data_IF_660516427301
#
_entry.id   IF_660516427301
#
_cell.length_a   1.000
_cell.length_b   1.000
_cell.length_c   1.000
_cell.angle_alpha   90.00
_cell.angle_beta   90.00
_cell.angle_gamma   90.00
#
_symmetry.space_group_name_H-M   'P 1'
#
loop_
_entity.id
_entity.type
_entity.pdbx_description
1 polymer ?
#
# COMPACT_ATOMS: atom_id res chain seq x y z
N UNK A 1 -1.05 -0.80 27.32
CA UNK A 1 0.10 -1.24 26.32
C UNK A 1 0.29 -0.04 25.84
N UNK A 2 1.90 0.61 25.55
CA UNK A 2 2.13 1.60 24.95
C UNK A 2 1.78 1.76 23.23
N UNK A 3 1.08 1.79 23.13
CA UNK A 3 1.00 2.64 21.60
C UNK A 3 2.31 3.69 21.49
N UNK A 4 3.62 2.69 20.36
CA UNK A 4 4.58 3.20 20.00
C UNK A 4 4.68 4.58 18.66
N UNK A 5 3.68 5.61 19.19
CA UNK A 5 3.71 6.59 18.69
C UNK A 5 4.74 7.33 18.05
N UNK A 6 4.75 7.43 16.47
CA UNK A 6 6.06 8.04 15.49
C UNK A 6 6.47 9.48 16.03
N UNK A 7 7.71 9.90 15.95
CA UNK A 7 8.40 11.07 16.19
C UNK A 7 7.22 11.80 15.65
N UNK A 8 6.66 12.33 14.30
CA UNK A 8 6.17 13.21 13.59
C UNK A 8 5.06 12.35 12.87
N UNK A 9 4.12 13.75 13.23
CA UNK A 9 3.02 13.32 12.39
C UNK A 9 2.53 12.83 10.84
N UNK A 10 3.96 13.61 10.76
CA UNK A 10 4.38 13.74 8.91
C UNK A 10 4.63 12.41 8.93
N UNK A 11 5.55 11.43 9.64
CA UNK A 11 6.30 10.49 10.04
C UNK A 11 5.18 9.42 9.83
N UNK A 12 4.14 9.75 10.64
CA UNK A 12 2.94 8.85 10.13
C UNK A 12 1.85 8.49 9.27
N UNK A 13 1.88 9.86 8.51
CA UNK A 13 1.61 9.80 7.13
C UNK A 13 2.56 9.02 5.99
N UNK A 14 3.67 8.97 6.13
CA UNK A 14 4.53 9.03 4.93
C UNK A 14 4.81 7.03 5.64
N UNK A 15 4.34 6.39 6.94
CA UNK A 15 4.40 5.38 7.24
C UNK A 15 3.23 4.59 6.69
N UNK A 16 2.28 5.30 6.82
CA UNK A 16 0.98 5.21 6.14
C UNK A 16 0.70 4.66 4.76
N UNK A 17 1.45 5.86 3.85
CA UNK A 17 1.07 5.67 2.77
C UNK A 17 2.40 5.01 2.23
N UNK A 18 3.46 4.57 3.00
CA UNK A 18 4.51 3.47 2.45
C UNK A 18 3.65 2.06 3.09
N UNK A 19 2.88 1.78 3.73
CA UNK A 19 2.01 0.58 4.06
C UNK A 19 0.98 0.57 3.17
N UNK A 20 0.83 1.33 2.75
CA UNK A 20 -0.85 1.00 1.83
C UNK A 20 0.05 0.65 0.23
N UNK A 21 1.44 1.33 -0.11
CA UNK A 21 1.59 0.95 -1.33
C UNK A 21 2.60 -0.22 -1.27
N UNK A 22 2.91 -0.64 -0.29
CA UNK A 22 3.97 -2.29 -0.65
C UNK A 22 3.26 -3.35 -1.11
N UNK A 23 2.12 -3.88 -0.71
CA UNK A 23 1.40 -4.53 -1.58
C UNK A 23 1.45 -4.64 -2.79
N UNK A 24 1.36 -3.15 -3.40
CA UNK A 24 0.63 -2.79 -4.60
C UNK A 24 2.11 -3.11 -5.68
N UNK A 25 3.21 -2.57 -4.60
CA UNK A 25 4.24 -2.78 -5.34
C UNK A 25 5.21 -3.73 -5.21
N UNK A 26 4.77 -4.84 -4.47
CA UNK A 26 4.78 -6.05 -4.25
C UNK A 26 3.97 -6.81 -5.31
N UNK A 27 3.06 -6.74 -5.86
CA UNK A 27 2.26 -7.58 -6.62
C UNK A 27 2.79 -7.15 -7.69
N UNK A 28 3.37 -5.73 -8.11
CA UNK A 28 4.15 -5.31 -9.88
C UNK A 28 4.88 -5.92 -9.63
N UNK A 29 5.96 -5.75 -8.39
CA UNK A 29 6.93 -6.59 -9.30
C UNK A 29 7.36 -7.88 -9.18
N UNK A 30 6.22 -8.84 -8.40
CA UNK A 30 5.61 -10.37 -8.82
C UNK A 30 5.38 -10.00 -10.25
N UNK A 31 4.80 -9.59 -10.52
CA UNK A 31 3.93 -9.35 -12.07
C UNK A 31 5.39 -9.53 -13.05
N UNK A 32 5.76 -8.54 -13.40
CA UNK A 32 6.79 -8.25 -13.75
C UNK A 32 7.93 -9.20 -13.87
N UNK A 33 8.41 -10.33 -12.80
CA UNK A 33 9.08 -11.02 -13.03
C UNK A 33 8.40 -12.31 -13.02
N UNK A 34 7.15 -12.26 -12.97
CA UNK A 34 6.71 -13.76 -13.76
C UNK A 34 6.22 -13.83 -15.31
N UNK A 35 5.80 -12.41 -15.40
CA UNK A 35 5.94 -12.13 -17.23
C UNK A 35 7.36 -11.98 -17.78
N UNK A 36 8.22 -11.46 -17.41
CA UNK A 36 9.96 -11.88 -17.80
C UNK A 36 9.84 -13.82 -17.82
N UNK A 37 10.08 -14.46 -16.87
CA UNK A 37 10.40 -15.50 -16.78
C UNK A 37 9.19 -16.47 -17.65
N UNK A 38 8.12 -15.81 -17.72
CA UNK A 38 7.19 -16.44 -18.86
C UNK A 38 7.49 -16.67 -20.61
N UNK A 39 8.18 -15.48 -20.36
CA UNK A 39 8.80 -14.42 -22.05
C UNK A 39 10.36 -15.61 -22.39
N UNK A 40 11.17 -15.59 -21.56
CA UNK A 40 12.16 -16.07 -21.26
C UNK A 40 12.28 -17.55 -21.61
N UNK A 41 11.44 -18.73 -20.92
CA UNK A 41 10.75 -20.11 -21.18
C UNK A 41 9.87 -20.02 -22.42
N UNK A 42 9.24 -19.50 -23.04
CA UNK A 42 8.07 -19.43 -23.93
C UNK A 42 8.77 -19.37 -25.30
N UNK A 43 10.35 -18.16 -25.21
CA UNK A 43 11.71 -18.33 -26.58
C UNK A 43 12.12 -19.22 -26.60
N UNK A 44 12.94 -19.93 -25.21
CA UNK A 44 13.18 -20.83 -25.22
C UNK A 44 13.03 -21.70 -25.97
N UNK A 45 11.33 -22.54 -25.21
CA UNK A 45 11.02 -23.41 -25.72
C UNK A 45 10.68 -23.28 -27.64
N UNK A 46 9.90 -22.13 -27.76
CA UNK A 46 10.23 -21.99 -29.47
C UNK A 46 10.79 -22.32 -30.29
N UNK A 47 12.42 -21.44 -30.02
CA UNK A 47 13.48 -22.15 -30.30
C UNK A 47 13.88 -23.56 -30.27
N UNK A 48 13.79 -24.39 -29.31
CA UNK A 48 13.64 -25.68 -29.66
C UNK A 48 13.09 -26.31 -30.23
N UNK A 49 11.52 -26.41 -30.35
CA UNK A 49 10.72 -26.61 -30.89
C UNK A 49 10.75 -26.56 -32.40
N UNK A 50 11.81 -25.17 -32.73
CA UNK A 50 11.41 -24.99 -34.12
C UNK A 50 13.14 -25.43 -34.80
N UNK A 51 13.95 -25.71 -33.69
CA UNK A 51 15.60 -26.74 -34.57
C UNK A 51 14.41 -27.59 -34.24
N UNK A 52 14.00 -28.23 -33.82
CA UNK A 52 13.45 -30.03 -33.18
C UNK A 52 12.57 -30.04 -34.89
N UNK A 53 12.07 -29.70 -35.64
CA UNK A 53 11.06 -29.57 -36.47
C UNK A 53 12.17 -29.51 -37.94
N UNK A 54 12.70 -28.63 -37.84
CA UNK A 54 13.89 -28.19 -39.00
C UNK A 54 15.25 -29.41 -39.23
N UNK A 55 15.32 -29.59 -37.91
CA UNK A 55 16.16 -31.08 -37.74
C UNK A 55 15.78 -32.51 -38.20
N UNK A 56 14.83 -32.09 -38.29
CA UNK A 56 14.08 -33.65 -38.30
C UNK A 56 13.53 -33.42 -39.87
N UNK A 57 13.13 -32.18 -40.38
CA UNK A 57 12.52 -32.81 -41.70
C UNK A 57 13.72 -32.44 -42.45
N UNK A 58 15.10 -32.17 -42.32
CA UNK A 58 15.96 -32.08 -42.94
C UNK A 58 16.77 -34.13 -42.74
N UNK A 59 16.52 -34.07 -41.64
CA UNK A 59 16.70 -36.13 -41.26
C UNK A 59 16.06 -36.42 -42.48
N UNK A 60 14.55 -36.40 -42.71
CA UNK A 60 13.72 -36.65 -43.92
C UNK A 60 14.27 -36.72 -45.46
N UNK A 61 14.32 -35.34 -45.37
CA UNK A 61 14.79 -35.14 -47.12
C UNK A 61 16.37 -35.74 -47.55
N UNK A 62 17.41 -35.77 -46.98
CA UNK A 62 19.06 -36.66 -46.70
C UNK A 62 18.61 -38.06 -46.77
N UNK A 63 17.37 -38.51 -45.89
CA UNK A 63 17.04 -39.98 -46.10
C UNK A 63 16.58 -40.15 -47.40
N UNK A 64 15.73 -39.54 -47.96
CA UNK A 64 15.10 -39.77 -49.40
C UNK A 64 15.93 -39.60 -50.13
N UNK A 65 16.83 -38.90 -50.27
CA UNK A 65 17.87 -38.73 -51.18
C UNK A 65 18.72 -39.82 -51.15
N UNK A 66 19.50 -40.35 -50.12
CA UNK A 66 19.68 -41.35 -49.59
C UNK A 66 19.45 -42.85 -50.65
N UNK A 67 18.08 -42.52 -49.87
CA UNK A 67 17.50 -44.06 -50.82
C UNK A 67 17.42 -44.08 -52.07
N UNK A 68 16.86 -43.17 -53.27
CA UNK A 68 16.96 -42.64 -54.28
C UNK A 68 18.68 -43.28 -54.78
N UNK A 69 19.68 -42.48 -54.34
CA UNK A 69 20.98 -43.15 -54.84
C UNK A 69 21.56 -44.16 -54.69
N UNK A 70 21.04 -44.80 -53.26
CA UNK A 70 21.60 -46.03 -53.11
C UNK A 70 20.60 -47.31 -54.35
N UNK A 71 19.33 -46.97 -54.50
CA UNK A 71 18.68 -47.61 -55.85
C UNK A 71 18.80 -47.68 -56.92
N UNK A 72 19.74 -46.24 -57.14
CA UNK A 72 20.03 -46.10 -58.59
C UNK A 72 21.53 -46.95 -58.51
N UNK A 73 22.39 -46.89 -57.66
CA UNK A 73 23.73 -47.96 -57.81
C UNK A 73 23.52 -49.19 -57.70
N UNK A 74 22.57 -49.23 -56.78
CA UNK A 74 21.90 -51.49 -57.00
C UNK A 74 22.26 -51.09 -58.39
N UNK A 75 21.22 -50.75 -59.03
CA UNK A 75 20.94 -51.07 -60.47
C UNK A 75 22.34 -50.70 -61.22
N UNK A 76 22.91 -49.44 -61.60
CA UNK A 76 23.82 -49.11 -63.00
C UNK A 76 25.39 -49.34 -62.26
N UNK A 77 25.58 -49.47 -61.03
CA UNK A 77 26.75 -49.72 -59.95
C UNK A 77 28.24 -48.82 -60.44
N UNK A 78 27.39 -47.66 -60.81
CA UNK A 78 28.42 -46.07 -60.87
C UNK A 78 29.38 -45.84 -59.67
N UNK A 79 30.68 -45.66 -59.30
CA UNK A 79 31.35 -44.85 -58.21
C UNK A 79 30.90 -43.67 -58.11
N UNK A 80 30.17 -43.10 -59.19
CA UNK A 80 29.82 -41.42 -58.59
C UNK A 80 28.75 -41.55 -58.00
N UNK A 81 27.55 -42.38 -58.52
CA UNK A 81 26.37 -42.74 -57.28
C UNK A 81 26.61 -42.96 -55.79
N UNK A 82 27.65 -43.95 -55.97
CA UNK A 82 28.10 -44.39 -54.15
C UNK A 82 28.85 -43.13 -53.77
N UNK A 83 29.46 -42.14 -53.81
CA UNK A 83 30.40 -40.90 -53.70
C UNK A 83 28.87 -39.77 -53.24
N UNK A 84 27.80 -39.91 -54.33
CA UNK A 84 26.53 -39.02 -53.75
C UNK A 84 25.75 -39.37 -52.64
N UNK A 85 26.03 -40.63 -52.19
CA UNK A 85 25.23 -41.53 -51.18
C UNK A 85 25.74 -41.09 -49.90
N UNK A 86 27.02 -41.34 -50.20
CA UNK A 86 28.31 -41.15 -48.81
C UNK A 86 28.29 -39.01 -48.89
N UNK A 87 27.98 -38.53 -49.25
CA UNK A 87 27.64 -36.81 -49.07
C UNK A 87 26.15 -36.96 -48.44
N UNK A 88 25.36 -37.28 -48.65
CA UNK A 88 24.04 -37.31 -48.26
C UNK A 88 24.34 -37.82 -46.88
N UNK A 89 24.59 -38.93 -46.48
CA UNK A 89 25.08 -39.53 -45.55
C UNK A 89 25.68 -38.61 -44.45
N UNK A 90 26.65 -37.80 -45.04
CA UNK A 90 27.01 -36.73 -44.16
C UNK A 90 26.19 -35.96 -43.49
N UNK A 91 25.45 -35.26 -44.56
CA UNK A 91 24.64 -34.63 -44.27
C UNK A 91 23.52 -35.09 -43.29
N UNK A 92 22.86 -36.47 -43.46
CA UNK A 92 22.37 -36.74 -42.31
C UNK A 92 22.96 -37.37 -41.27
N UNK A 93 23.81 -37.12 -40.81
CA UNK A 93 24.94 -37.22 -39.50
C UNK A 93 25.03 -36.27 -38.94
N UNK A 94 24.79 -35.02 -39.99
CA UNK A 94 25.09 -33.74 -39.16
C UNK A 94 23.38 -33.09 -39.05
N UNK A 95 22.45 -33.14 -39.23
CA UNK A 95 21.09 -32.86 -38.90
C UNK A 95 20.62 -34.19 -37.74
N UNK A 96 21.44 -35.17 -37.59
CA UNK A 96 21.18 -36.51 -36.40
C UNK A 96 21.67 -35.30 -34.99
N UNK A 97 23.33 -34.77 -35.50
CA UNK A 97 23.78 -34.49 -34.44
C UNK A 97 23.05 -33.16 -33.84
N UNK A 98 22.68 -32.23 -35.06
CA UNK A 98 21.65 -31.00 -34.61
C UNK A 98 20.49 -31.70 -33.55
N UNK A 99 19.85 -32.74 -34.02
CA UNK A 99 18.86 -33.00 -33.28
C UNK A 99 18.80 -33.30 -32.12
N UNK A 100 20.42 -34.23 -31.52
CA UNK A 100 20.70 -34.58 -30.56
C UNK A 100 20.94 -34.20 -29.54
N UNK A 101 21.52 -32.89 -30.31
CA UNK A 101 21.88 -31.79 -28.75
C UNK A 101 20.63 -30.88 -28.38
N UNK A 102 19.18 -31.46 -28.40
CA UNK A 102 18.22 -31.05 -27.92
C UNK A 102 17.86 -31.91 -26.69
N UNK A 103 17.28 -31.22 -25.63
CA UNK A 103 16.53 -31.82 -24.74
C UNK A 103 15.52 -33.36 -25.00
N UNK A 104 16.32 -34.04 -25.36
CA UNK A 104 15.25 -35.22 -25.79
C UNK A 104 15.24 -36.22 -24.91
N UNK A 105 14.34 -36.36 -24.63
CA UNK A 105 13.45 -37.79 -23.96
C UNK A 105 14.16 -39.10 -24.04
N UNK A 106 14.65 -40.13 -22.80
CA UNK A 106 14.79 -41.04 -22.79
C UNK A 106 14.62 -41.86 -23.76
N UNK A 107 13.34 -42.30 -24.22
CA UNK A 107 12.28 -42.40 -25.66
C UNK A 107 12.98 -41.93 -26.64
N UNK A 108 13.36 -40.62 -26.79
CA UNK A 108 13.66 -40.10 -28.70
C UNK A 108 15.14 -40.07 -28.24
N UNK A 109 15.94 -40.23 -27.18
CA UNK A 109 17.83 -40.65 -27.44
C UNK A 109 17.69 -41.85 -27.84
N UNK A 110 16.77 -43.14 -27.47
CA UNK A 110 16.68 -44.66 -27.67
C UNK A 110 16.94 -44.59 -29.06
N UNK A 111 15.77 -43.83 -29.48
CA UNK A 111 15.10 -44.42 -31.01
C UNK A 111 16.15 -43.33 -31.74
N UNK A 112 17.02 -42.30 -31.43
CA UNK A 112 17.57 -41.84 -32.50
C UNK A 112 18.93 -42.53 -32.93
N UNK A 113 19.47 -43.89 -31.33
CA UNK A 113 20.97 -44.29 -31.27
C UNK A 113 19.94 -45.31 -32.39
N UNK A 114 18.91 -46.18 -32.26
CA UNK A 114 18.68 -47.29 -33.16
C UNK A 114 18.97 -46.61 -34.64
N UNK A 115 17.92 -45.54 -34.80
CA UNK A 115 18.66 -45.04 -36.21
C UNK A 115 19.91 -44.74 -37.11
N UNK A 116 20.89 -44.55 -35.70
CA UNK A 116 22.51 -44.15 -35.83
C UNK A 116 23.20 -45.54 -36.01
N UNK A 117 22.43 -47.03 -35.31
CA UNK A 117 23.40 -47.83 -35.58
C UNK A 117 22.46 -48.58 -36.41
N UNK A 118 21.49 -48.64 -36.63
CA UNK A 118 21.39 -49.43 -38.44
C UNK A 118 21.53 -48.70 -39.17
N UNK A 119 21.69 -47.32 -39.67
CA UNK A 119 22.43 -46.95 -40.89
C UNK A 119 23.72 -47.02 -41.03
N UNK A 120 24.74 -46.77 -39.96
CA UNK A 120 26.22 -47.39 -39.77
C UNK A 120 26.16 -49.00 -40.01
N UNK A 121 25.46 -49.58 -40.54
CA UNK A 121 25.38 -50.92 -40.43
C UNK A 121 24.90 -51.05 -41.59
N UNK A 122 24.24 -50.75 -42.41
CA UNK A 122 23.52 -50.63 -43.84
C UNK A 122 25.34 -49.40 -44.53
N UNK A 123 25.94 -48.95 -44.07
CA UNK A 123 26.70 -48.27 -44.50
C UNK A 123 28.23 -49.30 -44.57
N UNK A 124 28.19 -50.24 -43.53
CA UNK A 124 29.41 -50.60 -43.87
C UNK A 124 28.83 -51.72 -44.38
N UNK A 125 27.73 -52.63 -45.16
CA UNK A 125 27.71 -53.75 -45.77
C UNK A 125 27.85 -52.88 -47.31
N UNK A 126 27.55 -51.77 -47.41
CA UNK A 126 27.98 -50.83 -49.03
C UNK A 126 29.64 -51.24 -49.02
N UNK A 127 30.18 -50.38 -47.83
CA UNK A 127 31.90 -50.41 -48.28
C UNK A 127 32.54 -51.96 -48.53
N UNK A 128 31.46 -53.05 -47.36
CA UNK A 128 31.86 -54.39 -48.26
C UNK A 128 31.74 -55.24 -49.32
N UNK A 129 31.22 -54.46 -49.83
CA UNK A 129 30.29 -55.04 -51.21
C UNK A 129 29.42 -56.19 -50.84
N UNK A 130 29.20 -56.23 -49.94
CA UNK A 130 27.59 -57.04 -49.33
C UNK A 130 26.10 -56.84 -50.26
N UNK A 131 25.62 -57.76 -50.38
CA UNK A 131 24.20 -57.60 -50.81
C UNK A 131 23.39 -56.96 -50.30
N UNK A 132 22.93 -55.45 -50.22
CA UNK A 132 21.92 -54.89 -49.31
C UNK A 132 20.71 -54.76 -50.32
N UNK A 133 19.53 -55.08 -49.02
CA UNK A 133 18.18 -54.87 -49.61
C UNK A 133 17.57 -53.82 -49.58
N UNK A 134 16.81 -53.43 -50.54
CA UNK A 134 15.71 -52.04 -50.59
C UNK A 134 15.13 -51.98 -49.46
N UNK A 135 14.64 -53.20 -49.01
CA UNK A 135 13.82 -53.42 -47.48
C UNK A 135 14.34 -52.71 -46.31
N UNK A 136 16.09 -52.95 -46.21
CA UNK A 136 16.43 -52.42 -44.97
C UNK A 136 16.12 -50.75 -44.97
N UNK A 137 16.28 -50.02 -45.80
CA UNK A 137 16.37 -48.74 -46.16
C UNK A 137 15.15 -48.22 -45.24
N UNK A 138 13.77 -48.93 -46.14
CA UNK A 138 12.91 -48.61 -45.90
C UNK A 138 12.28 -48.79 -44.35
N UNK A 139 12.81 -49.63 -43.60
CA UNK A 139 12.87 -49.63 -41.89
C UNK A 139 13.52 -48.13 -41.22
N UNK A 140 14.82 -47.59 -42.25
CA UNK A 140 15.40 -46.44 -41.47
C UNK A 140 14.31 -45.38 -41.91
N UNK A 141 13.47 -45.38 -42.81
CA UNK A 141 12.64 -44.68 -43.50
C UNK A 141 11.61 -44.63 -42.22
N UNK A 142 10.76 -45.70 -42.11
CA UNK A 142 9.99 -45.19 -41.07
C UNK A 142 10.30 -45.49 -39.55
N UNK A 143 11.12 -45.28 -39.07
CA UNK A 143 12.15 -44.98 -37.82
C UNK A 143 11.90 -43.59 -37.63
N UNK A 144 12.79 -42.93 -38.69
CA UNK A 144 13.12 -41.96 -38.99
C UNK A 144 11.43 -41.09 -38.52
N UNK A 145 10.70 -41.58 -39.20
CA UNK A 145 9.31 -40.99 -39.37
C UNK A 145 8.16 -41.31 -37.90
N UNK A 146 9.00 -42.29 -36.97
CA UNK A 146 8.52 -42.20 -35.71
C UNK A 146 9.33 -41.19 -35.27
N UNK A 147 10.79 -40.92 -35.45
CA UNK A 147 11.47 -39.89 -34.39
C UNK A 147 10.40 -38.45 -35.01
N UNK A 148 10.08 -37.99 -36.00
CA UNK A 148 9.48 -37.25 -36.20
C UNK A 148 8.24 -36.87 -35.88
N UNK A 149 7.08 -38.39 -35.56
CA UNK A 149 5.48 -38.47 -35.19
C UNK A 149 6.18 -37.97 -33.54
N UNK A 150 7.10 -38.51 -33.00
CA UNK A 150 7.28 -38.12 -31.31
C UNK A 150 7.90 -36.86 -31.58
N UNK A 151 8.67 -36.30 -32.21
CA UNK A 151 8.92 -34.93 -32.01
C UNK A 151 7.63 -33.92 -32.36
N UNK A 152 6.92 -33.84 -33.17
CA UNK A 152 5.75 -33.11 -33.54
C UNK A 152 4.62 -33.19 -31.97
N UNK A 153 4.83 -34.23 -31.76
CA UNK A 153 3.63 -34.54 -29.97
C UNK A 153 4.55 -33.56 -28.77
N UNK A 154 5.87 -33.53 -28.70
CA UNK A 154 6.61 -32.61 -27.53
C UNK A 154 6.15 -31.36 -27.59
N UNK A 155 6.71 -31.07 -29.31
CA UNK A 155 6.15 -29.48 -29.69
C UNK A 155 4.78 -29.25 -29.31
N UNK A 156 3.92 -30.15 -29.28
CA UNK A 156 2.32 -29.92 -28.83
C UNK A 156 2.18 -29.84 -27.64
N UNK A 157 2.72 -31.06 -27.00
CA UNK A 157 3.11 -30.73 -25.27
C UNK A 157 3.47 -29.60 -25.15
N UNK A 158 4.67 -29.12 -25.02
CA UNK A 158 5.22 -28.04 -24.76
C UNK A 158 4.54 -26.45 -24.80
N UNK A 159 3.94 -26.41 -26.65
CA UNK A 159 2.74 -25.30 -26.39
C UNK A 159 1.72 -25.47 -25.28
N UNK A 160 1.08 -26.74 -24.84
CA UNK A 160 0.09 -26.76 -23.83
C UNK A 160 0.27 -26.39 -22.47
N UNK A 161 2.02 -26.93 -22.42
CA UNK A 161 2.75 -26.68 -21.09
C UNK A 161 2.83 -25.06 -21.06
N UNK A 162 2.84 -24.04 -21.79
CA UNK A 162 3.50 -22.85 -22.22
C UNK A 162 2.02 -22.07 -21.84
N UNK A 163 1.29 -22.88 -22.15
CA UNK A 163 -0.54 -22.25 -21.83
C UNK A 163 -0.14 -22.49 -20.57
N UNK A 164 -0.82 -23.27 -20.43
CA UNK A 164 -1.00 -23.43 -19.15
C UNK A 164 -0.19 -23.02 -17.57
N UNK A 165 0.84 -22.85 -18.12
CA UNK A 165 1.74 -22.01 -17.09
C UNK A 165 1.33 -20.57 -17.09
N UNK A 166 1.07 -19.70 -18.40
CA UNK A 166 0.64 -18.42 -18.73
C UNK A 166 -0.62 -18.13 -18.13
N UNK A 167 -2.05 -19.47 -18.15
CA UNK A 167 -3.19 -19.41 -17.05
C UNK A 167 -3.46 -19.47 -16.06
N UNK A 168 -1.78 -20.30 -15.54
CA UNK A 168 -1.77 -19.92 -14.00
C UNK A 168 -0.76 -18.45 -13.48
N UNK A 169 0.09 -18.17 -14.05
CA UNK A 169 0.51 -17.36 -14.01
C UNK A 169 -0.21 -15.77 -14.01
N UNK A 170 -1.13 -16.15 -15.40
CA UNK A 170 -2.44 -15.18 -14.63
C UNK A 170 -3.26 -14.89 -13.63
N UNK A 171 -3.93 -15.81 -13.03
CA UNK A 171 -4.49 -16.32 -12.05
C UNK A 171 -3.80 -16.09 -10.87
N UNK A 172 -2.76 -15.87 -10.56
CA UNK A 172 -1.94 -16.04 -9.33
C UNK A 172 -1.97 -14.37 -9.35
N UNK A 173 -1.54 -13.81 -10.52
CA UNK A 173 -1.61 -11.96 -10.41
C UNK A 173 -2.65 -11.86 -10.42
N UNK A 174 -3.90 -12.36 -10.68
CA UNK A 174 -5.44 -11.76 -10.45
C UNK A 174 -5.71 -12.16 -8.75
N UNK A 175 -5.35 -12.79 -8.54
CA UNK A 175 -5.48 -12.98 -6.94
C UNK A 175 -4.33 -12.49 -6.11
N UNK A 176 -3.14 -11.88 -6.40
CA UNK A 176 -2.35 -10.89 -5.83
C UNK A 176 -3.07 -9.21 -5.92
N UNK A 177 -3.62 -9.32 -7.25
CA UNK A 177 -4.41 -7.58 -7.33
C UNK A 177 -5.73 -7.70 -6.81
N UNK A 178 -6.51 -8.90 -6.45
CA UNK A 178 -7.49 -8.81 -5.74
C UNK A 178 -7.13 -8.83 -4.20
N UNK A 179 -6.30 -9.51 -3.92
CA UNK A 179 -5.99 -9.58 -2.26
C UNK A 179 -5.14 -7.94 -1.83
N UNK A 180 -4.65 -7.62 -2.62
CA UNK A 180 -4.10 -5.69 -2.74
C UNK A 180 -4.83 -5.06 -2.42
N UNK A 181 -6.54 -4.71 -2.56
CA UNK A 181 -7.50 -3.91 -2.32
C UNK A 181 -7.91 -4.10 -1.43
N UNK A 182 -8.58 -5.44 -0.09
CA UNK A 182 -8.80 -5.62 0.88
C UNK A 182 -8.08 -5.07 2.16
N UNK A 183 -6.68 -5.50 1.62
CA UNK A 183 -5.20 -5.17 2.48
C UNK A 183 -5.09 -3.40 2.38
N UNK A 184 -5.27 -2.56 0.99
CA UNK A 184 -5.18 -1.58 1.23
C UNK A 184 -6.06 -0.76 1.94
N UNK A 185 -7.31 -1.48 1.76
CA UNK A 185 -8.56 -0.55 2.58
C UNK A 185 -8.64 -0.84 4.22
N UNK A 186 -8.15 -2.31 4.84
CA UNK A 186 -7.69 -2.84 5.80
C UNK A 186 -6.92 -1.53 6.22
N UNK A 187 -5.48 -1.60 5.51
CA UNK A 187 -4.60 -0.06 6.07
C UNK A 187 -4.89 1.11 6.42
N UNK A 188 -6.21 1.39 5.40
CA UNK A 188 -6.45 3.39 5.61
C UNK A 188 -7.81 3.22 6.21
N UNK A 189 -8.55 2.22 6.57
CA UNK A 189 -9.22 2.11 7.52
C UNK A 189 -9.00 2.15 8.77
N UNK A 190 -7.74 1.52 9.28
CA UNK A 190 -7.12 1.70 10.34
C UNK A 190 -6.60 2.85 10.58
N UNK A 191 -6.10 3.61 9.60
CA UNK A 191 -5.32 5.06 9.21
C UNK A 191 -6.14 5.72 10.05
N UNK A 192 -7.88 6.15 8.98
CA UNK A 192 -8.46 6.40 9.43
C UNK A 192 -8.91 6.65 10.66
N UNK A 193 -8.99 5.43 11.53
CA UNK A 193 -9.38 5.58 13.15
C UNK A 193 -8.39 5.78 13.91
N UNK A 194 -7.25 6.03 13.29
CA UNK A 194 -6.35 6.85 14.34
C UNK A 194 -5.67 8.21 13.96
N UNK A 195 -5.99 8.43 13.33
CA UNK A 195 -5.98 10.07 12.62
C UNK A 195 -7.49 10.94 13.57
N UNK A 196 -8.13 10.13 12.94
CA UNK A 196 -9.55 10.90 13.84
C UNK A 196 -9.87 11.22 15.00
N UNK A 197 -9.32 9.78 15.70
CA UNK A 197 -9.06 9.71 17.29
C UNK A 197 -8.04 11.18 18.09
N UNK A 198 -7.05 11.18 16.95
CA UNK A 198 -6.10 12.06 17.55
C UNK A 198 -7.07 14.04 16.92
N UNK A 199 -7.73 14.09 16.00
CA UNK A 199 -8.37 15.25 15.85
C UNK A 199 -9.81 15.28 16.80
N UNK A 200 -10.38 14.86 17.42
CA UNK A 200 -11.39 14.73 17.95
C UNK A 200 -10.75 14.94 19.25
N UNK A 201 -9.48 14.71 19.83
CA UNK A 201 -9.03 15.20 21.36
C UNK A 201 -8.61 16.67 21.47
N UNK A 202 -8.08 17.25 20.36
CA UNK A 202 -7.85 18.64 19.57
C UNK A 202 -9.00 19.43 19.67
N UNK A 203 -10.06 18.92 19.24
CA UNK A 203 -11.39 19.81 19.09
C UNK A 203 -12.13 19.11 20.32
N UNK A 204 -12.14 18.34 21.33
CA UNK A 204 -12.77 18.45 22.48
C UNK A 204 -11.74 19.91 23.42
N UNK A 205 -10.48 19.42 23.45
CA UNK A 205 -9.34 20.61 24.06
C UNK A 205 -9.93 21.84 23.57
N UNK A 206 -10.26 22.06 22.07
CA UNK A 206 -10.46 23.71 21.86
C UNK A 206 -12.30 24.14 22.63
N UNK A 207 -12.94 23.26 22.54
CA UNK A 207 -14.24 23.00 22.77
C UNK A 207 -14.37 23.16 24.48
N UNK A 208 -13.45 22.81 25.36
CA UNK A 208 -13.63 23.25 26.87
C UNK A 208 -13.13 24.62 26.94
N UNK A 209 -11.67 24.83 26.13
CA UNK A 209 -11.35 25.84 26.73
C UNK A 209 -12.21 27.41 26.38
N UNK A 210 -13.05 27.28 25.01
CA UNK A 210 -13.87 27.77 24.35
C UNK A 210 -15.15 28.11 25.36
N UNK A 211 -15.75 27.06 26.28
CA UNK A 211 -16.64 26.96 27.19
C UNK A 211 -16.39 27.71 28.39
N UNK A 212 -15.04 28.29 28.56
CA UNK A 212 -14.24 29.07 29.65
C UNK A 212 -13.92 27.54 31.19
N UNK A 213 -14.41 26.40 30.63
CA UNK A 213 -14.02 25.28 31.60
C UNK A 213 -12.88 25.45 31.86
N UNK A 214 -12.02 25.74 32.88
CA UNK A 214 -10.59 25.73 33.01
C UNK A 214 -10.09 24.87 34.07
N UNK A 215 -11.19 24.23 34.61
CA UNK A 215 -10.71 23.21 35.81
C UNK A 215 -10.20 22.21 35.65
N UNK A 216 -10.21 21.37 34.55
CA UNK A 216 -9.46 19.78 33.42
C UNK A 216 -8.47 20.35 33.05
N UNK A 217 -7.53 19.22 33.44
CA UNK A 217 -5.97 19.23 32.51
C UNK A 217 -6.07 18.91 30.67
N UNK A 218 -5.36 19.71 29.92
CA UNK A 218 -5.69 18.76 28.77
C UNK A 218 -4.35 18.51 28.39
N UNK A 219 -4.62 16.88 28.04
CA UNK A 219 -3.80 15.80 27.59
C UNK A 219 -4.10 15.66 26.23
N UNK A 220 -3.30 15.05 25.23
CA UNK A 220 -3.34 14.95 24.33
C UNK A 220 -2.28 13.86 23.85
N UNK A 221 -3.21 13.12 23.38
CA UNK A 221 -1.92 11.62 23.24
C UNK A 221 -1.87 11.21 21.77
N UNK A 222 -0.67 11.08 21.45
CA UNK A 222 0.10 11.26 19.81
C UNK A 222 1.57 11.21 19.55
N UNK A 223 1.54 11.17 18.49
CA UNK A 223 3.16 11.65 17.87
C UNK A 223 3.54 13.15 18.89
N UNK A 224 4.71 13.04 18.63
CA UNK A 224 5.60 14.42 19.42
C UNK A 224 4.97 15.84 18.79
N UNK A 225 4.48 15.94 17.61
CA UNK A 225 3.97 17.21 17.45
C UNK A 225 2.41 17.57 17.76
N UNK A 226 1.44 16.74 18.00
CA UNK A 226 0.55 16.02 18.71
C UNK A 226 0.59 16.68 20.35
N UNK A 227 1.01 15.81 20.57
CA UNK A 227 1.58 16.10 22.13
C UNK A 227 2.04 17.37 22.54
N UNK A 228 3.20 17.90 21.81
CA UNK A 228 3.50 19.13 21.87
C UNK A 228 2.43 20.61 21.69
N UNK A 229 1.48 19.89 20.75
CA UNK A 229 0.04 21.07 20.62
C UNK A 229 -0.74 20.84 21.88
N UNK A 230 -0.99 19.80 22.39
CA UNK A 230 -1.19 19.22 23.90
C UNK A 230 -1.07 20.25 24.60
N UNK A 231 0.48 20.26 25.15
CA UNK A 231 1.12 20.85 26.19
C UNK A 231 0.65 22.55 25.60
N UNK A 232 0.67 23.01 24.76
CA UNK A 232 0.47 24.27 24.07
C UNK A 232 -0.79 24.90 24.34
N UNK A 233 -1.58 24.22 24.29
CA UNK A 233 -3.25 23.96 24.35
C UNK A 233 -3.30 24.48 26.05
N UNK A 234 -2.82 23.42 26.81
CA UNK A 234 -2.83 23.46 28.35
C UNK A 234 -2.01 24.32 28.79
N UNK A 235 -0.86 25.13 28.49
CA UNK A 235 -0.31 26.22 29.05
C UNK A 235 -1.39 27.83 28.38
N UNK A 236 -1.83 27.52 27.28
CA UNK A 236 -2.77 28.56 26.92
C UNK A 236 -4.30 28.91 28.08
N UNK A 237 -4.90 27.39 28.28
CA UNK A 237 -5.65 27.08 29.28
C UNK A 237 -5.14 27.46 30.77
N UNK A 238 -3.78 27.39 31.46
CA UNK A 238 -3.88 28.25 32.20
C UNK A 238 -3.72 29.57 32.18
N UNK A 239 -3.05 30.02 31.32
CA UNK A 239 -2.95 31.41 31.24
C UNK A 239 -4.33 32.48 31.37
N UNK A 240 -4.92 31.52 30.66
CA UNK A 240 -6.78 31.93 30.68
C UNK A 240 -7.20 32.09 31.89
N UNK A 241 -6.92 30.74 32.54
CA UNK A 241 -7.17 30.98 34.24
C UNK A 241 -6.81 32.13 35.16
N UNK A 242 -5.86 32.44 35.14
CA UNK A 242 -4.86 33.01 35.84
C UNK A 242 -5.15 34.35 35.01
N UNK A 243 -5.51 34.69 33.92
CA UNK A 243 -6.50 36.23 33.80
C UNK A 243 -7.71 36.27 34.67
N UNK A 244 -8.34 35.32 34.13
CA UNK A 244 -9.79 35.10 34.93
C UNK A 244 -10.36 35.41 36.09
N UNK A 245 -9.00 34.94 37.01
CA UNK A 245 -8.60 34.73 38.45
C UNK A 245 -8.27 36.33 38.62
N UNK A 246 -7.22 36.77 37.88
CA UNK A 246 -6.65 38.42 38.09
C UNK A 246 -7.88 39.53 37.79
N UNK A 247 -9.18 39.35 36.97
CA UNK A 247 -10.39 40.00 36.88
C UNK A 247 -10.73 39.96 37.61
N UNK A 248 -11.53 38.85 38.10
CA UNK A 248 -11.84 38.54 39.65
C UNK A 248 -11.60 39.16 40.85
N UNK A 249 -9.97 39.12 41.19
CA UNK A 249 -9.27 39.84 42.00
C UNK A 249 -9.36 41.25 42.22
N UNK A 250 -9.12 42.30 40.73
CA UNK A 250 -9.05 43.36 40.22
C UNK A 250 -10.52 43.80 40.80
N UNK A 251 -11.52 43.09 40.32
CA UNK A 251 -13.38 43.81 40.86
C UNK A 251 -13.60 43.79 41.93
N UNK A 252 -13.01 42.98 42.51
CA UNK A 252 -13.25 42.28 44.16
C UNK A 252 -12.50 43.45 45.25
N UNK A 253 -11.35 44.07 44.53
CA UNK A 253 -10.61 45.15 45.17
C UNK A 253 -11.33 46.40 45.22
N UNK A 254 -11.61 46.62 43.50
CA UNK A 254 -12.09 47.93 43.20
C UNK A 254 -13.62 48.37 43.97
N UNK A 255 -14.38 47.24 44.47
CA UNK A 255 -15.64 47.17 45.01
C UNK A 255 -15.48 47.71 45.93
N UNK A 256 -14.60 47.35 47.35
CA UNK A 256 -14.07 47.66 48.32
C UNK A 256 -13.88 49.04 48.63
N UNK A 257 -12.62 49.56 47.87
CA UNK A 257 -12.32 50.74 47.39
C UNK A 257 -13.57 51.71 47.63
N UNK A 258 -14.07 51.94 46.25
CA UNK A 258 -15.16 51.91 46.01
C UNK A 258 -16.68 52.15 47.52
N UNK A 259 -16.80 50.77 48.03
CA UNK A 259 -17.65 51.08 48.96
C UNK A 259 -17.50 51.84 49.97
N UNK A 260 -16.39 52.26 50.64
CA UNK A 260 -15.96 52.66 51.65
C UNK A 260 -15.85 53.82 51.79
N UNK A 261 -15.57 54.94 50.36
CA UNK A 261 -15.73 56.49 50.77
C UNK A 261 -17.38 56.59 50.25
N UNK A 262 -17.88 55.89 49.68
CA UNK A 262 -19.57 56.26 49.26
C UNK A 262 -20.09 55.82 51.09
N UNK A 263 -19.82 55.22 51.50
CA UNK A 263 -20.23 54.66 52.58
C UNK A 263 -20.52 56.06 53.63
N UNK A 264 -19.01 56.69 53.83
CA UNK A 264 -18.30 58.21 54.49
C UNK A 264 -19.28 59.04 54.06
N UNK A 265 -19.13 59.22 52.51
CA UNK A 265 -20.51 60.41 51.83
C UNK A 265 -21.34 59.94 52.64
N UNK A 266 -22.36 58.95 52.46
CA UNK A 266 -24.12 58.91 52.75
C UNK A 266 -24.23 58.97 54.18
N UNK A 267 -22.93 59.10 55.30
CA UNK A 267 -23.40 58.89 56.78
C UNK A 267 -23.01 60.57 56.99
N UNK A 268 -21.88 61.06 56.12
CA UNK A 268 -22.14 62.54 56.16
C UNK A 268 -23.51 63.49 56.08
N UNK A 269 -23.50 62.71 54.73
CA UNK A 269 -25.25 63.26 54.06
C UNK A 269 -26.27 63.08 55.12
N UNK A 270 -26.17 61.75 55.76
CA UNK A 270 -27.59 61.72 57.09
C UNK A 270 -27.03 62.53 57.98
N UNK A 271 -26.10 62.61 58.77
CA UNK A 271 -25.79 63.50 59.31
C UNK A 271 -25.89 64.91 59.77
N UNK A 272 -26.08 65.26 58.31
CA UNK A 272 -26.07 66.70 57.85
C UNK A 272 -28.04 66.87 57.80
N UNK A 273 -27.97 66.21 56.93
CA UNK A 273 -29.72 65.52 57.18
C UNK A 273 -30.12 65.59 58.44
N UNK A 274 -29.96 64.92 59.06
CA UNK A 274 -30.47 65.02 60.68
C UNK A 274 -30.31 66.13 61.20
N UNK A 275 -29.25 67.37 61.10
CA UNK A 275 -29.35 68.35 61.86
C UNK A 275 -28.04 68.57 62.97
N UNK A 276 -27.72 67.32 63.15
CA UNK A 276 -26.62 66.52 64.19
C UNK A 276 -25.50 67.96 64.19
N UNK A 277 -25.08 69.25 63.43
CA UNK A 277 -23.84 69.77 63.33
C UNK A 277 -25.07 71.30 63.32
N UNK A 278 -26.04 71.46 63.08
CA UNK A 278 -26.84 72.88 63.10
C UNK A 278 -28.04 72.52 62.14
N UNK A 279 -29.04 73.81 62.53
CA UNK A 279 -30.01 73.73 61.55
C UNK A 279 -29.44 73.84 60.40
N UNK A 280 -30.48 73.44 59.25
CA UNK A 280 -30.21 73.16 57.81
C UNK A 280 -31.40 74.04 57.35
N UNK A 281 -31.03 75.22 55.82
CA UNK A 281 -31.83 75.66 55.28
C UNK A 281 -32.99 74.89 54.31
N UNK A 282 -33.97 75.55 53.56
CA UNK A 282 -34.52 74.61 52.87
C UNK A 282 -33.66 74.49 51.27
N UNK A 283 -33.19 75.01 51.47
CA UNK A 283 -31.82 75.05 50.05
C UNK A 283 -30.97 73.84 50.02
N UNK A 284 -30.23 73.65 51.66
CA UNK A 284 -29.51 73.16 52.13
C UNK A 284 -29.93 71.38 51.92
N UNK A 285 -31.38 71.42 52.97
CA UNK A 285 -32.01 70.35 52.64
C UNK A 285 -32.02 69.42 51.69
N UNK A 286 -32.87 70.28 50.82
CA UNK A 286 -32.54 69.79 48.80
C UNK A 286 -31.59 69.20 48.73
N UNK A 287 -30.41 70.23 48.41
CA UNK A 287 -29.04 69.27 48.25
C UNK A 287 -28.31 68.48 49.06
N UNK A 288 -28.75 68.06 50.25
CA UNK A 288 -28.48 66.76 50.91
C UNK A 288 -28.81 65.69 50.94
N UNK A 289 -30.97 65.89 50.10
CA UNK A 289 -31.35 64.81 49.92
C UNK A 289 -30.99 64.07 48.78
N UNK A 290 -30.35 65.07 47.59
CA UNK A 290 -29.92 64.68 46.52
C UNK A 290 -28.43 63.99 46.33
N UNK A 291 -27.26 64.10 47.41
CA UNK A 291 -26.47 63.92 47.62
C UNK A 291 -26.95 62.38 48.10
N UNK A 292 -27.56 62.27 48.95
CA UNK A 292 -27.76 60.77 49.57
C UNK A 292 -28.85 60.05 48.63
N UNK A 293 -29.57 60.13 47.72
CA UNK A 293 -29.76 59.32 46.65
C UNK A 293 -29.23 59.24 45.57
N UNK A 294 -28.34 60.18 45.36
CA UNK A 294 -27.49 59.48 44.28
C UNK A 294 -26.00 58.49 44.60
N UNK A 295 -25.97 58.74 46.04
CA UNK A 295 -24.40 57.73 46.50
C UNK A 295 -25.10 56.38 47.34
N UNK A 296 -26.85 56.14 47.29
CA UNK A 296 -27.62 55.46 47.51
C UNK A 296 -27.41 54.74 45.89
N UNK A 297 -28.01 55.38 44.72
CA UNK A 297 -27.89 54.90 43.70
C UNK A 297 -26.71 54.68 42.83
N UNK A 298 -25.15 54.97 42.90
CA UNK A 298 -24.03 54.29 42.83
C UNK A 298 -23.70 53.20 44.38
N UNK A 299 -24.10 53.03 44.96
CA UNK A 299 -23.80 51.94 45.49
C UNK A 299 -24.75 50.72 45.35
N UNK A 300 -25.85 51.24 44.71
CA UNK A 300 -26.88 49.83 43.90
C UNK A 300 -25.88 49.71 42.96
N UNK A 301 -25.27 50.37 41.69
CA UNK A 301 -24.62 50.00 40.76
C UNK A 301 -23.18 49.02 40.49
N UNK A 302 -23.14 49.39 41.51
CA UNK A 302 -21.71 49.05 42.09
C UNK A 302 -22.02 47.15 42.37
N UNK A 303 -23.04 47.37 43.34
CA UNK A 303 -23.28 45.87 43.70
C UNK A 303 -23.83 45.27 42.67
N UNK A 304 -25.24 45.60 41.56
CA UNK A 304 -25.14 45.05 40.39
C UNK A 304 -24.20 44.24 39.40
N UNK A 305 -23.58 45.53 39.32
CA UNK A 305 -22.29 45.46 38.47
C UNK A 305 -21.41 43.63 38.70
N UNK A 306 -21.17 43.66 40.31
CA UNK A 306 -20.37 42.48 40.93
C UNK A 306 -20.77 41.63 40.61
N UNK A 307 -22.26 41.75 41.26
CA UNK A 307 -23.75 40.36 41.30
C UNK A 307 -23.55 40.04 39.75
N UNK A 308 -23.36 40.72 38.18
CA UNK A 308 -23.92 40.03 37.45
C UNK A 308 -22.72 39.32 37.04
N UNK A 309 -21.12 40.16 37.35
CA UNK A 309 -20.15 39.00 37.50
C UNK A 309 -19.83 37.75 37.77
N UNK A 310 -20.45 37.59 38.86
CA UNK A 310 -20.02 36.61 40.04
C UNK A 310 -21.70 35.91 39.27
N UNK A 311 -22.66 36.09 38.96
CA UNK A 311 -23.68 35.07 38.36
C UNK A 311 -23.00 34.83 37.33
N UNK A 312 -22.62 35.34 36.47
CA UNK A 312 -22.16 34.41 34.69
C UNK A 312 -20.62 33.55 35.54
N UNK A 313 -20.30 33.55 36.16
CA UNK A 313 -19.50 32.28 36.84
C UNK A 313 -20.04 31.20 37.50
N UNK A 314 -21.13 31.41 38.02
CA UNK A 314 -22.02 30.27 38.64
C UNK A 314 -23.32 29.50 37.68
N UNK A 315 -23.38 30.51 36.23
CA UNK A 315 -23.82 30.00 35.85
C UNK A 315 -23.04 28.88 34.82
N UNK A 316 -21.69 28.79 34.41
CA UNK A 316 -20.91 28.35 33.69
C UNK A 316 -20.47 27.22 34.59
N UNK A 317 -20.51 27.14 35.78
CA UNK A 317 -20.44 26.20 36.67
C UNK A 317 -21.19 24.93 37.38
N UNK A 318 -22.73 25.38 36.58
CA UNK A 318 -23.61 24.46 37.10
C UNK A 318 -23.97 23.28 35.73
N UNK A 319 -23.22 21.70 36.34
CA UNK A 319 -23.39 20.69 35.40
C UNK A 319 -24.78 19.64 35.21
N UNK A 320 -25.64 20.56 34.53
CA UNK A 320 -26.63 19.76 34.29
C UNK A 320 -26.95 17.95 33.91
N UNK A 321 -26.92 17.36 35.26
CA UNK A 321 -27.05 16.10 35.34
C UNK A 321 -28.27 15.68 34.24
N UNK A 322 -28.29 14.77 33.47
CA UNK A 322 -29.62 14.34 32.88
C UNK A 322 -30.53 13.45 34.09
N UNK A 323 -31.55 13.71 34.38
CA UNK A 323 -33.00 13.03 35.04
C UNK A 323 -33.06 12.10 33.90
N UNK A 324 -32.99 11.13 34.12
CA UNK A 324 -33.84 10.03 33.90
C UNK A 324 -35.14 9.90 33.77
N UNK A 325 -35.93 10.29 32.74
CA UNK A 325 -37.75 10.11 32.71
C UNK A 325 -37.85 9.34 32.47
#
# INVERSE_FOLDING_TARGET
MSRLYPKSFLRLILIGFGLVSLPLIFALGNAAFNVQQLAEQSEQAVREAAVATRASREMLETLTGMERALRQYLVLRESSLLEDYRRQHGEFLQATQEYARLPLDEAGRSRLLAVLAREKKLLNALNDGSAVSPDEFSAIVEQVRGVLAASGRLVDLEIDRLRTTALDARSTLTWQLLAAIPVALGIALWFRAIISSQLQQVDRAIRTIGRAEYSDGITVAGPQDLAYLGRRLDWLRRRLAELEEQKNRFLRHVSHDLKTPLTSIREGAQLLGEGVPGPLNEQQKTIISIIDQNSRRLQQLIEELINYQQAGFAASSIDPQPVAL
#
